data_IF_062564143017
#
_entry.id   IF_062564143017
#
_cell.length_a   1.000
_cell.length_b   1.000
_cell.length_c   1.000
_cell.angle_alpha   90.00
_cell.angle_beta   90.00
_cell.angle_gamma   90.00
#
_symmetry.space_group_name_H-M   'P 1'
#
loop_
_entity.id
_entity.type
_entity.pdbx_description
1 polymer ?
#
# COMPACT_ATOMS: atom_id res chain seq x y z
N UNK A 1 26.12 4.37 10.64
CA UNK A 1 25.28 4.30 8.84
C UNK A 1 26.56 4.41 7.71
N UNK A 2 26.44 4.16 6.45
CA UNK A 2 27.33 3.95 5.83
C UNK A 2 27.45 5.33 4.83
N UNK A 3 28.67 5.60 4.49
CA UNK A 3 29.07 6.79 4.14
C UNK A 3 27.85 7.40 2.95
N UNK A 4 27.84 6.64 2.17
CA UNK A 4 26.72 6.82 0.89
C UNK A 4 25.40 6.74 1.56
N UNK A 5 25.08 6.28 2.29
CA UNK A 5 23.55 6.49 2.97
C UNK A 5 23.25 7.67 3.27
N UNK A 6 24.25 8.66 4.33
CA UNK A 6 23.88 9.90 4.17
C UNK A 6 24.06 10.83 3.62
N UNK A 7 24.80 10.37 2.08
CA UNK A 7 24.72 10.94 1.43
C UNK A 7 23.84 10.93 0.59
N UNK A 8 22.92 9.99 0.01
CA UNK A 8 21.84 10.17 -0.47
C UNK A 8 20.73 10.88 0.65
N UNK A 9 20.35 10.66 1.63
CA UNK A 9 19.89 11.24 2.33
C UNK A 9 19.76 13.10 2.39
N UNK A 10 21.29 13.50 2.08
CA UNK A 10 21.58 14.51 2.27
C UNK A 10 21.29 15.56 0.80
N UNK A 11 21.12 14.37 -0.28
CA UNK A 11 20.54 14.20 -1.66
C UNK A 11 19.51 14.53 -1.53
N UNK A 12 18.62 14.27 -0.70
CA UNK A 12 16.71 13.68 -0.48
C UNK A 12 16.60 15.70 -1.00
N UNK A 13 15.85 15.48 -1.99
CA UNK A 13 15.06 16.63 -2.29
C UNK A 13 13.76 16.68 -1.94
N UNK A 14 12.96 16.15 -0.62
CA UNK A 14 12.48 16.22 0.29
C UNK A 14 12.92 16.37 1.73
N UNK A 15 12.52 17.68 2.21
CA UNK A 15 12.73 18.35 3.48
C UNK A 15 12.74 17.88 4.63
N UNK A 16 11.70 16.87 4.45
CA UNK A 16 10.98 15.79 5.33
C UNK A 16 12.18 14.54 5.76
N UNK A 17 12.15 13.83 4.95
CA UNK A 17 13.09 13.00 5.12
C UNK A 17 14.52 13.30 5.10
N UNK A 18 14.83 14.56 4.75
CA UNK A 18 16.21 14.82 4.95
C UNK A 18 16.56 15.53 6.59
N UNK A 19 15.85 15.81 6.81
CA UNK A 19 15.43 16.66 8.41
C UNK A 19 15.71 15.39 9.52
N UNK A 20 14.62 14.37 9.26
CA UNK A 20 14.43 13.15 9.72
C UNK A 20 15.89 11.88 9.52
N UNK A 21 16.25 12.21 8.43
CA UNK A 21 17.39 11.33 8.19
C UNK A 21 18.38 11.41 8.72
N UNK A 22 18.98 12.65 8.30
CA UNK A 22 20.24 13.03 8.34
C UNK A 22 20.28 14.20 9.68
N UNK A 23 19.26 14.67 10.10
CA UNK A 23 19.84 15.73 11.24
C UNK A 23 19.15 15.06 12.74
N UNK A 24 18.67 13.55 12.71
CA UNK A 24 17.90 13.45 14.04
C UNK A 24 16.77 13.30 14.24
N UNK A 25 15.88 14.44 13.22
CA UNK A 25 15.18 15.56 14.22
C UNK A 25 13.97 14.90 13.63
N UNK A 26 12.89 14.92 14.61
CA UNK A 26 11.74 14.67 14.15
C UNK A 26 11.12 15.30 13.46
N UNK A 27 10.40 15.12 12.33
CA UNK A 27 9.62 16.61 11.77
C UNK A 27 8.84 17.22 12.18
N UNK A 28 8.57 18.95 12.20
CA UNK A 28 7.62 19.44 12.39
C UNK A 28 6.25 18.65 12.97
N UNK A 29 5.48 18.82 13.85
CA UNK A 29 3.82 17.98 14.19
C UNK A 29 3.22 19.07 13.66
N UNK A 30 2.83 18.40 12.31
CA UNK A 30 1.51 18.64 11.28
C UNK A 30 2.35 18.78 9.58
N UNK A 31 3.39 18.77 9.26
CA UNK A 31 3.90 18.29 8.09
C UNK A 31 3.70 17.03 7.27
N UNK A 32 2.73 17.03 6.55
CA UNK A 32 1.96 15.68 5.68
C UNK A 32 3.74 15.29 4.93
N UNK A 33 3.54 14.24 4.86
CA UNK A 33 4.20 13.29 4.10
C UNK A 33 3.94 13.21 2.74
N UNK A 34 2.60 13.46 2.03
CA UNK A 34 2.48 13.27 1.18
C UNK A 34 1.44 14.70 0.94
N UNK A 35 1.83 15.38 0.17
CA UNK A 35 1.02 16.79 -0.07
C UNK A 35 -0.18 16.32 -1.75
N UNK A 36 -0.26 15.43 -2.32
CA UNK A 36 -0.60 14.57 -3.64
C UNK A 36 -2.11 14.33 -2.82
N UNK A 37 -2.48 13.99 -2.05
CA UNK A 37 -3.42 13.16 -1.54
C UNK A 37 -4.98 14.19 -1.31
N UNK A 38 -6.08 13.71 -1.92
CA UNK A 38 -7.69 14.35 -1.93
C UNK A 38 -8.25 13.04 -1.78
N UNK A 39 -9.51 13.42 -0.85
CA UNK A 39 -10.57 12.65 -0.26
C UNK A 39 -11.48 12.88 -1.60
N UNK A 40 -12.50 11.74 -2.43
CA UNK A 40 -13.28 11.69 -2.77
C UNK A 40 -14.45 11.50 -2.23
N UNK A 41 -15.23 11.33 -3.14
CA UNK A 41 -17.01 10.67 -2.56
C UNK A 41 -16.92 8.86 -3.19
N UNK A 42 -17.25 8.16 -2.14
CA UNK A 42 -17.17 6.85 -2.88
C UNK A 42 -17.78 6.79 -4.43
N UNK A 43 -18.78 7.81 -4.65
CA UNK A 43 -19.38 7.08 -5.93
C UNK A 43 -18.76 8.12 -7.02
N UNK A 44 -17.41 9.32 -6.48
CA UNK A 44 -16.50 9.05 -7.41
C UNK A 44 -15.35 8.27 -7.69
N UNK A 45 -14.86 7.51 -6.69
CA UNK A 45 -13.76 6.21 -6.57
C UNK A 45 -14.70 5.40 -7.29
N UNK A 46 -15.80 4.96 -6.89
CA UNK A 46 -16.40 3.97 -7.85
C UNK A 46 -16.43 3.78 -9.51
N UNK A 47 -16.95 5.08 -9.48
CA UNK A 47 -16.94 5.54 -10.57
C UNK A 47 -15.68 5.29 -11.80
N UNK A 48 -14.76 5.96 -11.01
CA UNK A 48 -13.13 6.41 -11.32
C UNK A 48 -12.60 4.60 -12.10
N UNK A 49 -12.44 3.59 -11.11
CA UNK A 49 -12.18 2.67 -10.82
C UNK A 49 -12.86 1.34 -11.55
N UNK A 50 -14.33 1.52 -12.18
CA UNK A 50 -15.57 0.40 -12.98
C UNK A 50 -14.48 -0.40 -13.07
N UNK A 51 -13.31 0.07 -14.34
CA UNK A 51 -13.37 -0.69 -15.71
C UNK A 51 -11.22 -0.36 -15.67
N UNK A 52 -11.15 -0.20 -14.30
CA UNK A 52 -9.54 -0.15 -14.55
C UNK A 52 -8.86 -1.70 -13.95
N UNK A 53 -8.27 -1.86 -14.00
CA UNK A 53 -7.28 -3.06 -13.59
C UNK A 53 -6.81 -2.74 -11.67
N UNK A 54 -7.03 -3.38 -11.14
CA UNK A 54 -6.80 -3.84 -9.86
C UNK A 54 -5.57 -3.94 -9.50
N UNK A 55 -4.44 -3.16 -8.41
CA UNK A 55 -2.99 -3.89 -8.25
C UNK A 55 -4.03 -3.91 -6.65
N UNK A 56 -2.90 -5.38 -6.34
CA UNK A 56 -3.74 -5.60 -4.81
C UNK A 56 -2.62 -5.93 -3.92
N UNK A 57 -2.43 -5.76 -2.60
CA UNK A 57 -1.17 -5.44 -2.17
C UNK A 57 -1.59 -6.30 -0.99
N UNK A 58 -0.78 -7.54 -0.68
CA UNK A 58 -1.21 -8.07 0.49
C UNK A 58 -0.32 -8.56 1.73
N UNK A 59 -0.23 -7.73 2.81
CA UNK A 59 0.63 -7.69 4.00
C UNK A 59 0.26 -8.82 5.16
N UNK A 60 0.83 -10.15 5.08
CA UNK A 60 0.25 -10.74 6.13
C UNK A 60 0.59 -10.37 7.27
N UNK A 61 -0.55 -10.54 8.44
CA UNK A 61 -0.39 -10.91 9.22
C UNK A 61 -0.99 -11.95 10.37
N UNK A 62 -0.56 -11.82 11.63
CA UNK A 62 -1.24 -12.81 12.69
C UNK A 62 -1.76 -12.30 13.87
N UNK A 63 -0.84 -12.50 14.89
CA UNK A 63 -1.71 -12.20 16.10
C UNK A 63 -1.44 -10.85 16.71
N UNK A 64 0.08 -9.61 16.35
CA UNK A 64 0.36 -8.97 16.57
C UNK A 64 0.25 -7.89 15.48
N UNK A 65 0.25 -8.52 14.44
CA UNK A 65 0.26 -7.46 13.22
C UNK A 65 -1.20 -7.80 12.59
N UNK A 66 -1.24 -6.91 11.42
CA UNK A 66 -2.81 -7.33 10.52
C UNK A 66 -2.61 -7.66 9.15
N UNK A 67 -3.52 -8.56 8.67
CA UNK A 67 -3.59 -8.94 7.57
C UNK A 67 -4.20 -7.70 6.83
N UNK A 68 -3.42 -7.11 6.18
CA UNK A 68 -4.15 -5.87 5.54
C UNK A 68 -3.85 -6.22 4.36
N UNK A 69 -4.73 -6.23 3.42
CA UNK A 69 -5.19 -5.96 1.77
C UNK A 69 -5.64 -4.83 1.13
N UNK A 70 -4.66 -3.94 0.55
CA UNK A 70 -5.61 -2.86 -0.47
C UNK A 70 -5.57 -3.39 -1.81
N UNK A 71 -6.70 -2.36 -2.40
CA UNK A 71 -6.69 -2.30 -3.72
C UNK A 71 -6.86 -0.69 -4.07
N UNK A 72 -5.34 -0.90 -5.09
CA UNK A 72 -5.08 -0.02 -6.04
C UNK A 72 -5.70 0.36 -7.47
N UNK A 73 -5.93 1.44 -7.90
CA UNK A 73 -6.05 1.53 -9.53
C UNK A 73 -4.92 2.28 -10.01
N UNK A 74 -4.74 2.92 -11.17
CA UNK A 74 -3.82 3.64 -11.77
C UNK A 74 -4.56 3.97 -13.01
N UNK A 75 -4.42 5.53 -13.05
CA UNK A 75 -5.57 6.10 -14.23
C UNK A 75 -3.72 6.68 -14.88
N UNK A 76 -3.06 5.83 -15.99
CA UNK A 76 -1.73 6.05 -16.68
C UNK A 76 -2.02 7.14 -17.43
N UNK A 77 -2.75 7.82 -17.97
CA UNK A 77 -3.26 8.97 -18.77
C UNK A 77 -2.85 10.19 -17.68
N UNK A 78 -3.43 10.37 -16.77
CA UNK A 78 -3.58 11.29 -15.56
C UNK A 78 -2.19 11.23 -14.66
N UNK A 79 -1.55 9.95 -14.44
CA UNK A 79 -0.80 10.01 -13.16
C UNK A 79 -1.65 9.66 -12.28
N UNK A 80 -2.99 9.17 -12.02
CA UNK A 80 -3.18 9.46 -10.96
C UNK A 80 -3.22 7.67 -10.39
N UNK A 81 -3.45 7.97 -8.35
CA UNK A 81 -3.80 6.63 -7.97
C UNK A 81 -4.79 6.73 -6.85
N UNK A 82 -5.81 5.65 -7.36
CA UNK A 82 -6.83 5.52 -6.63
C UNK A 82 -6.92 4.74 -5.79
N UNK A 83 -7.23 4.76 -3.91
CA UNK A 83 -7.19 3.78 -2.94
C UNK A 83 -8.64 3.27 -2.44
N UNK A 84 -8.91 1.76 -3.31
CA UNK A 84 -10.40 2.51 -3.56
C UNK A 84 -10.57 1.06 -2.34
N UNK A 85 -10.37 -0.22 -2.20
CA UNK A 85 -10.63 -0.80 -0.80
C UNK A 85 -9.67 -1.06 0.43
N UNK A 86 -10.26 -1.45 1.01
CA UNK A 86 -8.69 -2.23 2.33
C UNK A 86 -9.88 -3.39 3.11
N UNK A 87 -8.64 -4.65 3.31
CA UNK A 87 -9.09 -5.47 4.35
C UNK A 87 -8.10 -5.37 5.59
N UNK A 88 -8.36 -4.75 6.93
CA UNK A 88 -7.85 -4.89 8.19
C UNK A 88 -7.85 -5.51 8.98
N UNK A 89 -7.53 -6.57 9.54
CA UNK A 89 -8.05 -7.68 10.70
C UNK A 89 -6.90 -8.59 10.99
N UNK A 90 -6.11 -8.35 12.50
CA UNK A 90 -5.38 -9.50 13.20
C UNK A 90 -6.24 -10.76 13.23
N UNK A 91 -5.28 -11.74 14.18
CA UNK A 91 -5.90 -12.86 14.56
C UNK A 91 -6.88 -13.90 14.17
N UNK A 92 -6.23 -14.36 12.59
CA UNK A 92 -7.07 -14.80 11.84
C UNK A 92 -5.74 -15.80 11.17
N UNK A 93 -6.16 -16.93 10.83
CA UNK A 93 -5.26 -18.15 10.23
C UNK A 93 -5.73 -17.39 8.84
N UNK A 94 -4.80 -18.43 7.81
CA UNK A 94 -4.81 -18.38 6.61
C UNK A 94 -5.76 -19.04 6.23
N UNK A 95 -6.36 -19.81 6.58
CA UNK A 95 -7.75 -20.99 6.69
C UNK A 95 -9.18 -20.22 6.48
N UNK A 96 -9.11 -19.27 7.55
CA UNK A 96 -10.10 -18.36 7.89
C UNK A 96 -10.18 -16.88 6.93
N UNK A 97 -8.79 -16.58 6.95
CA UNK A 97 -8.73 -15.56 5.77
C UNK A 97 -9.15 -16.16 4.31
N UNK A 98 -8.70 -17.44 3.75
CA UNK A 98 -9.15 -17.87 2.58
C UNK A 98 -10.59 -18.00 2.48
N UNK A 99 -11.67 -18.22 3.34
CA UNK A 99 -13.17 -17.44 3.57
C UNK A 99 -13.63 -16.62 3.66
N UNK A 100 -12.50 -15.27 3.93
CA UNK A 100 -13.48 -13.76 3.61
C UNK A 100 -13.79 -13.55 2.34
N UNK A 101 -14.97 -12.86 2.38
CA UNK A 101 -15.64 -12.41 1.04
C UNK A 101 -14.31 -11.99 -0.36
N UNK A 102 -13.64 -10.92 0.86
CA UNK A 102 -12.27 -10.33 0.43
C UNK A 102 -11.54 -11.30 -1.04
N UNK A 103 -11.06 -12.19 -0.13
CA UNK A 103 -10.69 -13.35 -0.93
C UNK A 103 -10.97 -14.05 -1.88
N UNK A 104 -12.21 -14.41 -1.39
CA UNK A 104 -13.20 -15.17 -2.54
C UNK A 104 -13.35 -13.75 -3.64
N UNK A 105 -13.36 -13.31 -3.69
CA UNK A 105 -13.51 -11.61 -4.77
C UNK A 105 -12.26 -11.62 -5.53
N UNK A 106 -11.24 -12.38 -4.84
CA UNK A 106 -9.75 -12.24 -5.47
C UNK A 106 -10.09 -13.68 -6.36
N UNK A 107 -10.54 -14.62 -5.66
CA UNK A 107 -10.28 -15.98 -6.74
C UNK A 107 -11.18 -15.71 -7.80
N UNK A 108 -12.77 -15.02 -7.34
CA UNK A 108 -13.69 -14.97 -8.54
C UNK A 108 -13.18 -14.13 -9.89
N UNK A 109 -12.88 -13.00 -9.49
CA UNK A 109 -12.82 -11.53 -10.54
C UNK A 109 -11.14 -11.94 -11.29
N UNK A 110 -10.16 -13.01 -10.67
CA UNK A 110 -8.79 -13.39 -10.85
C UNK A 110 -7.82 -12.19 -11.10
N UNK A 111 -8.31 -11.35 -10.08
CA UNK A 111 -7.12 -10.66 -9.78
C UNK A 111 -5.80 -10.62 -9.34
N UNK A 112 -4.63 -9.63 -9.57
CA UNK A 112 -3.41 -10.29 -9.47
C UNK A 112 -2.70 -9.86 -8.03
N UNK A 113 -2.26 -10.44 -7.15
CA UNK A 113 -2.30 -9.77 -5.59
C UNK A 113 -0.36 -10.48 -5.54
N UNK A 114 -0.40 -8.88 -5.38
CA UNK A 114 1.51 -8.76 -4.72
C UNK A 114 1.72 -9.27 -2.92
N UNK A 115 1.79 -10.40 -2.82
CA UNK A 115 2.28 -10.70 -1.05
C UNK A 115 3.66 -10.62 -0.31
N UNK A 116 3.70 -10.26 0.81
CA UNK A 116 5.29 -10.03 1.12
C UNK A 116 5.82 -11.38 1.06
N UNK A 117 7.42 -10.75 0.21
CA UNK A 117 7.88 -12.29 -0.34
C UNK A 117 9.09 -12.64 1.17
N UNK A 118 8.60 -11.98 1.90
CA UNK A 118 9.57 -12.84 3.28
C UNK A 118 8.34 -13.77 3.37
N UNK A 119 7.36 -14.21 3.49
CA UNK A 119 6.51 -15.12 3.23
C UNK A 119 5.99 -16.25 2.38
N UNK A 120 7.15 -17.03 1.78
CA UNK A 120 6.96 -17.89 0.61
C UNK A 120 5.93 -18.68 0.55
N UNK A 121 6.20 -19.70 2.15
CA UNK A 121 5.27 -20.73 2.52
C UNK A 121 3.64 -20.39 1.99
N UNK A 122 3.44 -19.25 2.65
CA UNK A 122 1.54 -18.32 2.87
C UNK A 122 1.26 -18.14 1.26
N UNK A 123 2.68 -17.72 0.57
CA UNK A 123 2.51 -16.93 -0.90
C UNK A 123 1.77 -18.52 -1.58
N UNK A 124 2.63 -19.58 -1.52
CA UNK A 124 2.67 -20.98 -1.58
C UNK A 124 0.87 -21.42 -1.36
N UNK A 125 0.63 -21.49 -0.32
CA UNK A 125 -0.81 -21.54 0.19
C UNK A 125 -1.52 -21.20 -0.25
N UNK A 126 -1.64 -19.55 -0.44
CA UNK A 126 -2.69 -18.91 -1.51
C UNK A 126 -3.05 -19.15 -2.83
N UNK A 127 -1.71 -19.61 -3.66
CA UNK A 127 -1.42 -19.93 -5.01
C UNK A 127 -2.54 -21.26 -5.10
N UNK A 128 -2.43 -22.43 -4.31
CA UNK A 128 -2.70 -23.78 -4.00
C UNK A 128 -4.27 -23.36 -3.39
N UNK A 129 -4.87 -22.16 -3.43
CA UNK A 129 -6.44 -22.25 -3.19
C UNK A 129 -6.78 -21.32 -3.91
N UNK A 130 -6.51 -21.12 -5.42
CA UNK A 130 -6.98 -20.29 -6.35
C UNK A 130 -6.26 -18.96 -6.18
N UNK A 131 -5.68 -18.18 -5.50
CA UNK A 131 -5.82 -16.79 -5.53
C UNK A 131 -4.45 -16.59 -6.28
N UNK A 132 -4.52 -15.76 -7.30
CA UNK A 132 -3.56 -15.23 -8.69
C UNK A 132 -2.54 -14.45 -7.74
N UNK A 133 -1.69 -14.56 -6.41
CA UNK A 133 -0.59 -14.76 -5.65
C UNK A 133 0.99 -14.40 -6.18
N UNK A 134 1.38 -13.05 -6.41
CA UNK A 134 2.96 -13.19 -6.84
C UNK A 134 4.02 -12.44 -5.61
N UNK A 135 5.11 -13.01 -5.26
CA UNK A 135 5.70 -12.11 -4.20
C UNK A 135 6.29 -10.76 -4.96
N UNK A 136 5.76 -9.16 -3.41
CA UNK A 136 6.03 -8.53 -4.19
C UNK A 136 7.55 -8.34 -4.16
N UNK A 137 8.33 -7.52 -4.95
CA UNK A 137 9.68 -7.79 -5.30
C UNK A 137 10.51 -6.72 -4.25
N UNK A 138 11.44 -7.27 -3.53
CA UNK A 138 12.52 -6.37 -2.26
C UNK A 138 13.26 -5.81 -3.11
N UNK A 139 13.44 -4.61 -3.03
CA UNK A 139 14.75 -3.90 -3.37
C UNK A 139 15.28 -3.43 -2.47
N UNK A 140 16.61 -3.33 -2.13
CA UNK A 140 17.40 -2.56 -0.81
C UNK A 140 16.92 -1.16 -0.79
N UNK A 141 16.21 -0.46 0.37
CA UNK A 141 15.59 0.42 0.83
C UNK A 141 13.92 0.60 0.22
N UNK A 142 13.44 -0.70 0.38
CA UNK A 142 11.83 -0.62 -0.27
C UNK A 142 10.59 0.56 0.26
N UNK A 143 10.73 0.71 1.76
CA UNK A 143 9.87 1.61 2.24
C UNK A 143 10.13 2.71 1.42
N UNK A 144 11.12 3.68 1.39
CA UNK A 144 11.86 4.53 0.56
C UNK A 144 11.36 4.49 -0.70
N UNK A 145 11.71 3.44 -1.58
CA UNK A 145 11.17 3.51 -2.87
C UNK A 145 9.45 3.64 -3.09
N UNK A 146 8.82 2.74 -2.37
CA UNK A 146 7.40 2.55 -1.74
C UNK A 146 6.69 4.28 -1.73
N UNK A 147 7.12 5.05 -1.04
CA UNK A 147 7.24 6.32 -0.41
C UNK A 147 7.57 7.15 -1.66
N UNK A 148 8.72 7.05 -2.54
CA UNK A 148 9.28 7.80 -3.83
C UNK A 148 7.79 7.45 -4.71
N UNK A 149 7.36 6.36 -5.14
CA UNK A 149 6.77 6.45 -6.04
C UNK A 149 5.45 6.79 -5.78
N UNK A 150 4.80 6.80 -4.85
CA UNK A 150 3.88 7.64 -4.20
C UNK A 150 3.77 9.23 -4.89
N UNK A 151 5.07 9.71 -4.26
CA UNK A 151 5.50 10.83 -4.67
C UNK A 151 5.38 11.24 -6.32
N UNK A 152 5.65 10.16 -7.04
CA UNK A 152 5.64 10.33 -8.63
C UNK A 152 3.80 10.79 -9.15
N UNK A 153 2.52 10.30 -8.06
CA UNK A 153 1.83 10.33 -8.77
C UNK A 153 1.12 11.86 -8.98
N UNK A 154 0.24 12.36 -9.91
CA UNK A 154 -0.23 13.73 -9.37
C UNK A 154 -0.93 14.07 -8.32
N UNK A 155 -1.90 12.77 -8.39
CA UNK A 155 -2.79 13.04 -6.94
C UNK A 155 -3.10 11.42 -6.86
N UNK A 156 -3.58 11.10 -5.46
CA UNK A 156 -3.57 10.07 -4.75
C UNK A 156 -4.88 10.20 -4.40
N UNK A 157 -5.92 9.31 -4.62
CA UNK A 157 -6.95 9.56 -4.45
C UNK A 157 -7.74 8.61 -3.46
N UNK A 158 -8.84 9.27 -2.36
CA UNK A 158 -8.85 7.68 -0.87
C UNK A 158 -10.44 8.25 -0.46
N UNK A 159 -10.91 7.84 -0.03
CA UNK A 159 -11.90 8.14 1.03
C UNK A 159 -11.84 7.20 2.14
N UNK A 160 -12.27 7.98 3.33
CA UNK A 160 -12.37 7.23 4.76
C UNK A 160 -13.33 6.20 5.09
N UNK A 161 -14.17 6.40 4.29
CA UNK A 161 -15.32 5.04 4.52
C UNK A 161 -15.11 3.90 3.71
N UNK A 162 -14.32 3.86 2.70
CA UNK A 162 -14.43 2.83 2.26
C UNK A 162 -12.86 2.41 2.17
N UNK A 163 -11.92 3.06 3.08
CA UNK A 163 -10.45 3.03 3.30
C UNK A 163 -9.57 3.55 4.79
N UNK A 164 -10.60 3.58 5.54
CA UNK A 164 -10.16 3.97 7.13
C UNK A 164 -8.82 3.96 7.54
N UNK A 165 -8.54 2.93 7.55
CA UNK A 165 -7.34 2.35 8.00
C UNK A 165 -6.01 2.85 7.13
N UNK A 166 -5.93 3.51 6.14
CA UNK A 166 -5.25 3.61 4.70
C UNK A 166 -5.38 4.86 5.22
N UNK A 167 -6.53 5.29 4.99
CA UNK A 167 -7.06 6.92 5.05
C UNK A 167 -6.28 7.43 6.74
N UNK A 168 -6.43 6.98 7.34
CA UNK A 168 -5.79 7.78 8.88
C UNK A 168 -3.99 7.23 8.81
N UNK A 169 -3.68 6.71 7.53
CA UNK A 169 -1.74 5.86 7.96
C UNK A 169 -1.20 7.08 7.24
N UNK A 170 -2.08 7.41 6.48
CA UNK A 170 -1.92 8.47 4.63
C UNK A 170 -1.95 10.07 5.12
N UNK A 171 -3.41 10.82 6.05
CA UNK A 171 -3.74 11.94 6.04
C UNK A 171 -3.50 12.25 7.57
N UNK A 172 -2.69 11.27 8.70
CA UNK A 172 -2.45 11.87 10.03
C UNK A 172 -0.97 11.42 10.19
#
# INVERSE_FOLDING_TARGET
LPKSFISDLQNEENYYWRTIGTDGKFGSVGEKVFNNITELSIDQIQLATKNGFAYVGYDFGFVTSYNSIIYCYIDTERNNLYIAKEFYRNRMTDEEMLQEPIIQDLINDGDVVFGDSAEPKTIEFYRNNGVKMNPAEKTANNNMNGVKKMWTFNNIYINKDLTPNAYRELME
#
